data_IF_375755740480
#
_entry.id   IF_375755740480
#
_cell.length_a   1.000
_cell.length_b   1.000
_cell.length_c   1.000
_cell.angle_alpha   90.00
_cell.angle_beta   90.00
_cell.angle_gamma   90.00
#
_symmetry.space_group_name_H-M   'P 1'
#
loop_
_entity.id
_entity.type
_entity.pdbx_description
1 polymer ?
#
# COMPACT_ATOMS: atom_id res chain seq x y z
N UNK A 1 12.79 7.04 -22.94
CA UNK A 1 11.11 7.08 -23.37
C UNK A 1 10.45 7.72 -21.81
N UNK A 2 9.48 8.49 -21.85
CA UNK A 2 8.49 8.65 -21.04
C UNK A 2 7.65 7.71 -20.24
N UNK A 3 7.23 7.28 -18.65
CA UNK A 3 6.56 6.32 -18.47
C UNK A 3 5.17 6.68 -19.27
N UNK A 4 4.57 6.46 -19.72
CA UNK A 4 3.23 6.45 -20.34
C UNK A 4 2.05 5.80 -18.84
N UNK A 5 1.82 6.81 -18.01
CA UNK A 5 0.94 6.50 -16.87
C UNK A 5 -0.32 5.88 -17.06
N UNK A 6 -0.93 6.74 -18.41
CA UNK A 6 -2.25 6.35 -18.97
C UNK A 6 -2.62 5.34 -19.73
N UNK A 7 -1.45 4.55 -19.93
CA UNK A 7 -1.18 3.40 -20.83
C UNK A 7 -1.51 1.92 -19.63
N UNK A 8 -0.42 2.18 -18.80
CA UNK A 8 -0.89 1.47 -17.55
C UNK A 8 -1.65 1.34 -17.19
N UNK A 9 -2.56 2.49 -16.66
CA UNK A 9 -4.21 2.55 -16.15
C UNK A 9 -4.87 2.56 -16.97
N UNK A 10 -4.96 2.33 -18.06
CA UNK A 10 -5.62 1.25 -18.87
C UNK A 10 -5.28 -0.10 -18.96
N UNK A 11 -4.19 -0.29 -19.03
CA UNK A 11 -3.97 -1.96 -19.29
C UNK A 11 -4.42 -2.29 -17.61
N UNK A 12 -4.50 -1.92 -16.62
CA UNK A 12 -5.01 -2.71 -15.17
C UNK A 12 -6.65 -2.45 -15.19
N UNK A 13 -7.61 -1.52 -15.85
CA UNK A 13 -8.65 -1.68 -16.39
C UNK A 13 -8.79 -2.71 -16.88
N UNK A 14 -8.13 -2.65 -18.04
CA UNK A 14 -8.25 -4.38 -18.93
C UNK A 14 -8.23 -5.66 -18.27
N UNK A 15 -7.35 -5.76 -17.03
CA UNK A 15 -6.84 -6.78 -16.40
C UNK A 15 -8.41 -6.82 -15.72
N UNK A 16 -8.41 -5.87 -14.63
CA UNK A 16 -9.76 -6.11 -14.03
C UNK A 16 -11.36 -6.88 -14.50
N UNK A 17 -11.54 -6.16 -15.96
CA UNK A 17 -12.80 -6.29 -16.62
C UNK A 17 -12.22 -8.04 -16.85
N UNK A 18 -10.87 -8.44 -17.82
CA UNK A 18 -10.67 -9.54 -18.14
C UNK A 18 -10.47 -10.45 -16.99
N UNK A 19 -10.09 -10.55 -15.42
CA UNK A 19 -10.19 -11.38 -14.54
C UNK A 19 -11.29 -10.38 -13.46
N UNK A 20 -12.38 -10.55 -13.66
CA UNK A 20 -13.52 -10.11 -12.45
C UNK A 20 -13.50 -10.59 -11.63
N UNK A 21 -13.68 -12.50 -11.78
CA UNK A 21 -14.15 -13.57 -10.56
C UNK A 21 -12.84 -13.06 -9.53
N UNK A 22 -11.55 -13.15 -9.89
CA UNK A 22 -10.06 -12.98 -8.98
C UNK A 22 -10.04 -11.41 -8.39
N UNK A 23 -10.51 -10.25 -9.40
CA UNK A 23 -10.61 -9.56 -8.58
C UNK A 23 -11.32 -9.39 -7.67
N UNK A 24 -12.84 -9.63 -7.80
CA UNK A 24 -14.21 -9.68 -6.81
C UNK A 24 -13.83 -10.50 -5.64
N UNK A 25 -13.30 -11.44 -5.89
CA UNK A 25 -12.95 -12.83 -4.36
C UNK A 25 -11.95 -11.58 -3.09
N UNK A 26 -10.70 -11.13 -3.65
CA UNK A 26 -9.92 -10.25 -3.14
C UNK A 26 -10.52 -9.21 -2.65
N UNK A 27 -11.02 -7.93 -3.49
CA UNK A 27 -11.78 -7.54 -3.01
C UNK A 27 -13.13 -7.65 -1.89
N UNK A 28 -13.62 -8.54 -1.70
CA UNK A 28 -14.86 -9.34 -0.76
C UNK A 28 -13.76 -9.61 0.16
N UNK A 29 -12.52 -10.01 0.23
CA UNK A 29 -12.09 -11.02 1.34
C UNK A 29 -11.27 -9.51 1.89
N UNK A 30 -10.72 -8.54 0.83
CA UNK A 30 -10.38 -7.34 2.14
C UNK A 30 -11.35 -6.53 2.63
N UNK A 31 -12.57 -6.63 2.26
CA UNK A 31 -13.88 -5.84 2.55
C UNK A 31 -13.99 -6.41 4.09
N UNK A 32 -14.34 -7.91 4.04
CA UNK A 32 -15.00 -8.66 5.12
C UNK A 32 -13.39 -8.28 6.16
N UNK A 33 -12.30 -8.49 6.11
CA UNK A 33 -11.45 -8.48 6.83
C UNK A 33 -11.51 -7.02 7.45
N UNK A 34 -11.44 -6.06 7.04
CA UNK A 34 -11.90 -4.37 7.28
C UNK A 34 -13.11 -4.51 8.34
N UNK A 35 -14.14 -5.10 7.74
CA UNK A 35 -15.10 -4.88 8.14
C UNK A 35 -15.70 -6.00 9.20
N UNK A 36 -15.32 -6.79 9.44
CA UNK A 36 -14.60 -7.45 10.79
C UNK A 36 -14.02 -6.27 11.99
N UNK A 37 -12.96 -6.03 11.55
CA UNK A 37 -12.02 -5.29 12.73
C UNK A 37 -13.01 -3.81 12.93
N UNK A 38 -13.57 -3.24 11.85
CA UNK A 38 -14.42 -2.30 12.07
C UNK A 38 -15.78 -2.60 13.07
N UNK A 39 -16.39 -4.03 12.90
CA UNK A 39 -17.14 -4.17 14.01
C UNK A 39 -16.99 -4.75 15.62
N UNK A 40 -15.51 -4.78 15.76
CA UNK A 40 -14.88 -5.79 16.51
C UNK A 40 -14.29 -3.95 17.54
N UNK A 41 -13.96 -3.04 16.76
CA UNK A 41 -13.80 -1.81 16.98
C UNK A 41 -15.00 -0.65 17.67
N UNK A 42 -16.10 -1.11 16.51
CA UNK A 42 -17.25 -0.49 17.46
C UNK A 42 -17.89 -1.08 18.63
N UNK A 43 -17.88 -2.36 18.79
CA UNK A 43 -17.81 -3.44 20.40
C UNK A 43 -17.43 -2.60 21.55
N UNK A 44 -15.96 -2.16 21.21
CA UNK A 44 -15.10 -1.69 22.21
C UNK A 44 -15.64 -0.04 22.78
N UNK A 45 -16.63 0.47 21.61
CA UNK A 45 -17.02 1.83 21.99
C UNK A 45 -16.75 3.34 20.93
N UNK A 46 -16.21 2.26 19.93
CA UNK A 46 -15.42 3.07 18.70
C UNK A 46 -14.43 3.86 18.91
N UNK A 47 -13.99 4.29 17.75
CA UNK A 47 -12.51 4.68 17.57
C UNK A 47 -12.61 6.19 18.28
N UNK A 48 -13.32 7.19 18.54
CA UNK A 48 -13.41 8.21 19.33
C UNK A 48 -13.38 8.10 20.83
N UNK A 49 -13.71 6.90 21.28
CA UNK A 49 -13.07 6.74 22.99
C UNK A 49 -12.63 6.13 22.93
N UNK A 50 -11.20 5.36 22.06
CA UNK A 50 -10.27 4.57 22.30
C UNK A 50 -8.96 5.91 21.95
N UNK A 51 -9.38 7.16 21.28
CA UNK A 51 -8.46 8.22 21.47
C UNK A 51 -8.60 9.21 22.13
N UNK A 52 -9.78 9.19 22.95
CA UNK A 52 -9.76 9.96 24.14
C UNK A 52 -9.22 9.20 25.21
N UNK A 53 -9.22 7.91 25.38
CA UNK A 53 -8.30 7.39 26.93
C UNK A 53 -7.48 6.47 26.23
N UNK A 54 -6.39 6.76 25.59
CA UNK A 54 -5.14 5.99 25.22
C UNK A 54 -4.27 5.21 26.25
N UNK A 55 -4.61 5.45 27.55
CA UNK A 55 -4.27 4.60 28.77
C UNK A 55 -5.19 3.42 28.82
N UNK A 56 -6.30 2.94 28.37
CA UNK A 56 -7.09 1.99 28.53
C UNK A 56 -7.71 1.10 27.31
N UNK A 57 -6.48 1.06 26.38
CA UNK A 57 -7.05 0.28 24.96
C UNK A 57 -6.48 -1.07 26.14
N UNK A 58 -7.64 -2.15 25.52
CA UNK A 58 -7.90 -3.49 25.47
C UNK A 58 -6.94 -4.39 24.88
N UNK A 59 -6.58 -5.16 25.74
CA UNK A 59 -5.52 -6.06 25.28
C UNK A 59 -6.25 -7.02 24.11
N UNK A 60 -7.50 -7.41 24.17
CA UNK A 60 -8.27 -7.69 22.74
C UNK A 60 -8.58 -7.33 21.33
N UNK A 61 -8.34 -6.01 21.54
CA UNK A 61 -8.53 -5.03 20.55
C UNK A 61 -7.27 -4.65 19.89
N UNK A 62 -5.81 -4.83 20.23
CA UNK A 62 -4.64 -5.05 19.99
C UNK A 62 -4.45 -6.38 19.16
N UNK A 63 -4.85 -7.26 19.81
CA UNK A 63 -4.58 -8.72 19.52
C UNK A 63 -5.50 -8.62 17.81
N UNK A 64 -6.46 -8.12 17.91
CA UNK A 64 -7.42 -7.69 16.87
C UNK A 64 -7.14 -7.00 15.80
N UNK A 65 -6.00 -5.81 16.34
CA UNK A 65 -5.39 -4.79 15.41
C UNK A 65 -4.28 -5.82 14.50
N UNK A 66 -3.74 -6.54 15.07
CA UNK A 66 -2.51 -7.41 14.74
C UNK A 66 -2.61 -8.66 13.92
N UNK A 67 -4.08 -9.01 14.16
CA UNK A 67 -4.55 -10.24 13.25
C UNK A 67 -4.99 -9.00 12.02
N UNK A 68 -5.62 -8.26 11.78
CA UNK A 68 -5.96 -7.45 10.40
C UNK A 68 -5.22 -6.95 10.11
N UNK A 69 -4.10 -6.70 10.30
CA UNK A 69 -2.61 -6.39 9.86
C UNK A 69 -2.19 -7.64 9.13
N UNK A 70 -1.84 -8.71 9.83
CA UNK A 70 -1.33 -10.12 9.17
C UNK A 70 -2.22 -10.15 8.22
N UNK A 71 -3.75 -10.25 8.15
CA UNK A 71 -4.41 -10.73 7.41
C UNK A 71 -4.56 -10.25 5.92
N UNK A 72 -4.59 -8.68 6.39
CA UNK A 72 -3.87 -7.30 5.05
C UNK A 72 -2.93 -7.39 4.09
N UNK A 73 -1.41 -7.87 5.34
CA UNK A 73 -0.28 -7.98 4.62
C UNK A 73 -0.91 -9.51 3.73
N UNK A 74 -1.09 -10.81 3.90
CA UNK A 74 -0.98 -11.71 3.47
C UNK A 74 -1.82 -11.80 2.60
N UNK A 75 -3.26 -11.40 2.28
CA UNK A 75 -3.95 -11.11 1.23
C UNK A 75 -3.42 -10.25 0.09
N UNK A 76 -2.37 -9.17 0.66
CA UNK A 76 -1.41 -8.41 -0.31
C UNK A 76 -0.30 -8.92 -1.10
N UNK A 77 0.28 -10.15 -0.45
CA UNK A 77 1.26 -10.71 -0.64
C UNK A 77 0.57 -11.91 -1.59
N UNK A 78 -0.01 -12.46 -1.68
CA UNK A 78 -1.11 -13.30 -2.00
C UNK A 78 -1.74 -13.19 -3.44
N UNK A 79 -2.53 -12.03 -3.59
CA UNK A 79 -2.81 -10.81 -4.64
C UNK A 79 -1.86 -10.72 -5.21
N UNK A 80 -0.47 -9.94 -4.65
CA UNK A 80 0.32 -9.43 -6.11
C UNK A 80 1.30 -10.71 -6.71
N UNK A 81 1.54 -12.39 -5.69
CA UNK A 81 1.57 -13.23 -6.56
C UNK A 81 0.89 -14.11 -7.72
N UNK A 82 -0.72 -14.16 -7.40
CA UNK A 82 -1.51 -14.05 -8.15
C UNK A 82 -1.89 -13.69 -9.52
N UNK A 83 -1.41 -12.11 -9.52
CA UNK A 83 -1.66 -11.58 -10.32
C UNK A 83 -0.58 -11.71 -11.12
N UNK A 84 0.93 -11.61 -10.71
CA UNK A 84 2.45 -12.00 -11.49
C UNK A 84 1.75 -13.50 -12.10
N UNK A 85 1.53 -14.26 -12.23
CA UNK A 85 1.58 -15.58 -12.81
C UNK A 85 -0.04 -15.30 -13.84
N UNK A 86 -1.27 -14.86 -13.68
CA UNK A 86 -1.84 -14.83 -14.60
C UNK A 86 -1.55 -13.61 -15.82
N UNK A 87 -0.17 -12.85 -15.39
CA UNK A 87 0.52 -11.69 -16.09
C UNK A 87 1.68 -12.54 -16.98
N UNK A 88 2.23 -13.86 -16.44
CA UNK A 88 3.29 -14.47 -16.71
C UNK A 88 3.00 -16.11 -17.45
N UNK A 89 1.28 -16.30 -17.58
CA UNK A 89 0.85 -17.64 -18.27
C UNK A 89 1.21 -18.49 -17.33
N UNK A 90 1.66 -18.75 -16.11
CA UNK A 90 2.19 -19.86 -15.51
C UNK A 90 0.35 -20.02 -14.81
N UNK A 91 0.06 -21.14 -15.34
CA UNK A 91 -1.41 -20.92 -14.75
C UNK A 91 -1.42 -22.39 -13.78
N UNK A 92 -1.65 -21.95 -12.82
CA UNK A 92 -1.56 -22.80 -11.14
C UNK A 92 -2.57 -22.31 -10.46
N UNK A 93 -3.29 -22.77 -9.66
CA UNK A 93 -4.43 -23.06 -8.71
C UNK A 93 -3.66 -21.70 -7.76
N UNK A 94 -5.17 -21.29 -7.68
CA UNK A 94 -4.82 -19.64 -6.90
C UNK A 94 -4.24 -20.25 -5.19
N UNK A 95 -5.02 -21.28 -4.64
CA UNK A 95 -4.47 -21.81 -3.54
C UNK A 95 -3.18 -22.11 -3.40
N UNK A 96 -2.80 -22.97 -4.95
CA UNK A 96 -1.42 -23.42 -4.49
C UNK A 96 -0.16 -22.36 -3.91
N UNK A 97 -0.58 -20.80 -3.84
CA UNK A 97 0.41 -19.81 -3.75
C UNK A 97 0.19 -19.30 -2.46
N UNK A 98 -1.06 -19.38 -1.98
CA UNK A 98 -1.08 -19.22 -0.55
C UNK A 98 -0.13 -19.98 0.82
N UNK A 99 0.40 -20.92 0.37
CA UNK A 99 1.63 -21.59 0.95
C UNK A 99 3.00 -20.84 0.93
N UNK A 100 3.00 -20.06 -0.36
CA UNK A 100 3.92 -19.50 -0.85
C UNK A 100 3.98 -17.84 -0.53
N UNK A 101 2.71 -17.12 -0.16
CA UNK A 101 2.85 -15.97 0.48
C UNK A 101 3.61 -16.08 1.93
N UNK A 102 2.61 -17.11 2.48
CA UNK A 102 3.21 -17.45 4.02
C UNK A 102 4.40 -16.89 4.19
N UNK A 103 5.32 -17.93 3.44
CA UNK A 103 6.44 -17.64 3.81
C UNK A 103 7.31 -16.32 3.03
N UNK A 104 6.61 -15.79 2.07
CA UNK A 104 7.37 -14.55 1.88
C UNK A 104 6.51 -13.24 2.80
N UNK A 105 5.59 -13.50 4.12
CA UNK A 105 4.87 -12.42 4.20
C UNK A 105 6.17 -11.82 5.55
N UNK A 106 6.44 -12.28 5.52
CA UNK A 106 7.67 -11.98 6.84
C UNK A 106 8.68 -10.87 6.27
N UNK A 107 9.35 -11.33 4.98
CA UNK A 107 10.20 -10.55 4.18
C UNK A 107 9.30 -9.13 3.54
N UNK A 108 7.83 -9.47 3.17
CA UNK A 108 7.12 -8.38 3.13
C UNK A 108 7.48 -7.41 3.88
N UNK A 109 6.57 -7.87 5.21
CA UNK A 109 6.61 -7.17 6.37
C UNK A 109 7.62 -6.19 6.70
N UNK A 110 9.03 -7.02 6.74
CA UNK A 110 10.38 -5.87 7.02
C UNK A 110 10.75 -5.14 5.91
N UNK A 111 10.32 -4.80 4.73
CA UNK A 111 10.36 -3.88 3.62
C UNK A 111 9.20 -3.20 4.01
N UNK A 112 8.00 -3.16 4.29
CA UNK A 112 6.91 -2.41 4.62
C UNK A 112 7.30 -1.75 5.84
N UNK A 113 7.69 -2.18 6.90
CA UNK A 113 8.33 -1.67 7.80
C UNK A 113 9.37 -0.36 7.14
N UNK A 114 10.12 -0.31 6.34
CA UNK A 114 11.86 0.37 6.25
C UNK A 114 10.67 1.55 5.45
N UNK A 115 9.56 0.64 4.54
CA UNK A 115 8.97 1.67 3.50
C UNK A 115 8.36 2.79 4.91
N UNK A 116 7.59 2.39 5.64
CA UNK A 116 7.21 3.12 6.88
C UNK A 116 7.89 4.29 7.38
N UNK A 117 9.22 3.75 7.86
CA UNK A 117 10.29 4.68 8.46
C UNK A 117 10.73 5.49 7.58
N UNK A 118 10.78 5.16 6.15
CA UNK A 118 10.94 6.48 4.96
C UNK A 118 9.83 7.39 4.75
N UNK A 119 8.24 6.85 5.47
CA UNK A 119 7.97 8.28 5.81
C UNK A 119 8.08 8.74 7.28
N UNK A 120 8.42 8.22 7.98
CA UNK A 120 8.68 8.99 9.43
C UNK A 120 8.77 10.55 9.59
N UNK A 121 9.80 10.96 8.96
CA UNK A 121 9.80 12.64 8.28
C UNK A 121 9.24 13.37 8.10
N UNK A 122 8.49 12.88 7.18
CA UNK A 122 6.95 13.59 6.74
C UNK A 122 6.09 13.99 7.85
N UNK A 123 5.70 12.93 8.56
CA UNK A 123 5.06 12.78 10.11
C UNK A 123 5.79 13.67 11.02
N UNK A 124 6.98 13.58 11.38
CA UNK A 124 7.35 14.28 12.14
C UNK A 124 7.49 15.75 11.48
N UNK A 125 7.60 16.54 10.08
CA UNK A 125 7.31 17.69 9.93
C UNK A 125 5.72 17.83 9.91
N UNK A 126 4.83 17.13 9.65
CA UNK A 126 3.70 17.52 9.93
C UNK A 126 3.44 17.65 11.69
N UNK A 127 3.73 17.35 12.30
CA UNK A 127 3.47 17.42 13.75
C UNK A 127 4.17 18.93 14.00
N UNK A 128 5.22 19.12 13.50
CA UNK A 128 6.04 20.37 14.20
C UNK A 128 4.93 21.76 13.36
N UNK A 129 4.14 21.68 12.26
CA UNK A 129 2.97 22.11 11.95
C UNK A 129 2.17 22.69 13.20
N UNK A 130 1.96 21.84 14.15
CA UNK A 130 1.40 21.60 15.14
C UNK A 130 1.14 22.42 16.52
N UNK A 131 2.85 22.18 16.70
CA UNK A 131 3.87 22.40 17.89
C UNK A 131 4.37 24.31 17.61
N UNK A 132 4.74 24.88 16.79
CA UNK A 132 5.58 26.12 16.45
C UNK A 132 5.00 27.26 16.04
N UNK A 133 4.50 28.26 16.11
CA UNK A 133 4.05 29.53 16.36
C UNK A 133 4.55 30.36 15.17
N UNK A 134 5.93 30.07 14.89
CA UNK A 134 6.43 30.85 14.19
C UNK A 134 6.76 30.24 11.99
N UNK A 135 6.30 30.95 11.47
CA UNK A 135 5.76 30.48 10.34
C UNK A 135 7.34 30.38 9.32
N UNK A 136 8.42 30.98 9.92
CA UNK A 136 9.25 30.87 9.14
C UNK A 136 9.93 29.37 9.08
N UNK A 137 9.83 29.54 10.62
CA UNK A 137 10.52 27.83 10.99
C UNK A 137 10.21 26.90 11.01
N UNK A 138 8.60 26.91 10.61
CA UNK A 138 7.30 26.11 10.28
C UNK A 138 7.92 25.53 8.58
N UNK A 139 7.73 26.62 8.05
CA UNK A 139 7.92 26.57 6.43
C UNK A 139 9.26 25.82 5.92
N UNK A 140 9.72 25.73 6.75
CA UNK A 140 11.20 25.39 6.80
C UNK A 140 11.31 23.98 6.86
N UNK A 141 11.23 23.80 8.11
CA UNK A 141 11.04 21.96 8.98
C UNK A 141 10.14 21.45 8.17
N UNK A 142 9.03 21.70 7.74
CA UNK A 142 7.77 21.05 6.62
C UNK A 142 8.86 20.96 5.42
N UNK A 143 9.43 21.98 4.64
CA UNK A 143 9.94 21.65 3.63
C UNK A 143 11.16 20.72 3.38
N UNK A 144 12.02 20.83 4.46
CA UNK A 144 13.25 20.18 4.46
C UNK A 144 12.59 18.38 4.83
N UNK A 145 11.48 18.44 5.92
CA UNK A 145 10.55 16.80 6.04
C UNK A 145 9.75 16.40 5.05
N UNK A 146 9.31 17.24 4.03
CA UNK A 146 9.22 16.39 2.90
C UNK A 146 9.85 16.12 1.86
N UNK A 147 11.03 17.21 1.68
CA UNK A 147 12.15 16.59 0.74
C UNK A 147 13.13 15.30 1.20
N UNK A 148 13.52 15.53 2.71
CA UNK A 148 13.95 14.17 2.94
C UNK A 148 13.35 13.22 2.91
N UNK A 149 11.63 13.14 3.29
CA UNK A 149 10.84 11.96 3.02
C UNK A 149 10.64 11.87 1.92
N UNK A 150 10.46 12.39 1.12
CA UNK A 150 10.36 12.56 -0.50
C UNK A 150 11.55 11.37 -1.54
N UNK A 151 12.81 11.93 -0.84
CA UNK A 151 14.04 11.49 -0.85
C UNK A 151 14.20 10.24 -0.70
N UNK A 152 13.81 9.50 0.38
CA UNK A 152 13.65 8.18 0.92
C UNK A 152 12.76 7.31 0.34
N UNK A 153 11.60 7.98 0.15
CA UNK A 153 10.28 7.28 -0.30
C UNK A 153 10.43 6.83 -1.70
N UNK A 154 11.16 7.34 -2.52
CA UNK A 154 11.92 7.30 -4.24
C UNK A 154 12.56 5.97 -4.02
N UNK A 155 13.52 6.36 -3.19
CA UNK A 155 14.39 4.74 -2.98
C UNK A 155 13.87 3.44 -2.61
N UNK A 156 12.76 3.64 -1.71
CA UNK A 156 12.56 2.55 -1.13
C UNK A 156 10.42 2.27 -1.57
N UNK A 157 10.29 2.88 -1.78
CA UNK A 157 8.73 2.50 -2.80
C UNK A 157 8.99 1.11 -3.61
N UNK A 158 9.50 1.13 -4.60
CA UNK A 158 9.56 -0.31 -5.06
C UNK A 158 10.28 -1.56 -4.20
N UNK A 159 11.53 -1.10 -3.23
CA UNK A 159 11.59 -2.73 -2.53
C UNK A 159 10.84 -3.47 -1.91
N UNK A 160 9.56 -3.26 -1.49
CA UNK A 160 8.95 -4.40 -1.31
C UNK A 160 7.95 -5.39 -2.39
N UNK A 161 7.73 -4.71 -3.37
CA UNK A 161 7.78 -5.21 -4.90
C UNK A 161 8.53 -6.12 -5.47
N UNK A 162 9.77 -5.40 -5.69
CA UNK A 162 11.37 -6.30 -5.94
C UNK A 162 11.72 -7.30 -5.30
N UNK A 163 11.73 -7.42 -4.15
CA UNK A 163 11.53 -8.39 -2.94
C UNK A 163 10.69 -9.61 -4.03
N UNK A 164 9.35 -9.13 -3.74
CA UNK A 164 8.25 -10.64 -3.91
C UNK A 164 8.72 -10.77 -5.64
N UNK A 165 8.90 -10.07 -6.38
CA UNK A 165 9.15 -10.42 -7.87
C UNK A 165 10.56 -10.84 -8.18
N UNK A 166 11.44 -10.48 -7.69
CA UNK A 166 12.67 -11.15 -7.69
C UNK A 166 13.88 -12.01 -7.00
N UNK A 167 13.03 -13.73 -7.30
CA UNK A 167 13.64 -14.44 -6.27
C UNK A 167 15.25 -14.82 -6.28
N UNK A 168 15.65 -14.33 -7.53
CA UNK A 168 17.67 -14.56 -7.95
C UNK A 168 17.98 -13.37 -6.89
N UNK A 169 17.60 -11.91 -6.56
CA UNK A 169 17.98 -10.89 -5.97
C UNK A 169 17.74 -10.55 -4.60
N UNK A 170 18.17 -11.63 -3.66
CA UNK A 170 17.56 -11.33 -2.61
C UNK A 170 18.25 -10.54 -1.46
N UNK A 171 19.63 -9.74 -2.12
CA UNK A 171 20.60 -8.83 -1.12
C UNK A 171 19.56 -7.45 -1.04
N UNK A 172 18.99 -7.35 -0.08
CA UNK A 172 18.82 -5.85 0.03
C UNK A 172 20.06 -4.70 -0.95
N UNK A 173 21.39 -4.84 -0.83
CA UNK A 173 22.13 -3.86 -1.19
C UNK A 173 22.06 -4.08 -3.09
N UNK A 174 22.09 -5.00 -3.25
CA UNK A 174 21.66 -5.38 -4.81
C UNK A 174 20.10 -4.44 -5.08
N UNK A 175 19.14 -4.82 -4.87
CA UNK A 175 18.02 -4.04 -4.86
C UNK A 175 18.45 -2.95 -4.51
N UNK A 176 18.58 -2.36 -3.78
CA UNK A 176 18.54 -0.91 -3.51
C UNK A 176 19.62 -0.38 -4.52
N UNK A 177 20.89 -0.94 -4.75
CA UNK A 177 21.66 -0.42 -6.36
C UNK A 177 20.70 -0.38 -7.58
N UNK A 178 19.95 -1.79 -8.13
CA UNK A 178 19.04 -1.89 -8.86
C UNK A 178 18.27 -0.32 -9.52
N UNK A 179 17.54 -0.01 -8.30
CA UNK A 179 16.17 0.60 -8.07
C UNK A 179 16.71 2.56 -8.16
N UNK A 180 18.24 2.26 -7.34
CA UNK A 180 18.83 3.84 -7.35
C UNK A 180 19.86 4.06 -8.54
N UNK A 181 20.11 3.00 -9.41
CA UNK A 181 20.80 3.74 -10.61
C UNK A 181 19.72 4.34 -11.85
N UNK A 182 18.21 4.01 -11.12
CA UNK A 182 17.37 4.75 -12.41
C UNK A 182 16.86 6.58 -11.46
N UNK A 183 17.52 7.36 -12.01
CA UNK A 183 17.09 8.71 -12.02
C UNK A 183 15.93 9.27 -12.19
N UNK A 184 14.99 8.61 -12.25
CA UNK A 184 13.26 8.60 -12.40
C UNK A 184 12.70 9.32 -11.46
N UNK A 185 12.99 9.94 -10.86
CA UNK A 185 12.43 10.58 -9.20
C UNK A 185 10.88 11.03 -10.16
N UNK A 186 10.46 11.65 -11.17
CA UNK A 186 9.41 12.54 -11.46
C UNK A 186 8.04 10.74 -11.79
N UNK A 187 8.61 9.79 -11.74
CA UNK A 187 7.89 8.23 -12.29
C UNK A 187 7.47 7.86 -11.11
N UNK A 188 8.69 7.79 -10.26
CA UNK A 188 8.53 7.33 -8.90
C UNK A 188 7.59 8.28 -7.71
N UNK A 189 7.51 9.62 -8.02
CA UNK A 189 6.50 10.49 -7.25
C UNK A 189 5.10 10.34 -8.30
N UNK A 190 4.99 10.13 -9.31
CA UNK A 190 4.03 9.90 -9.89
C UNK A 190 3.21 8.57 -9.38
N UNK A 191 4.03 7.72 -9.25
CA UNK A 191 3.58 6.19 -8.74
C UNK A 191 3.21 6.44 -7.48
N UNK A 192 3.88 7.20 -6.29
CA UNK A 192 3.48 7.05 -5.03
C UNK A 192 2.40 8.16 -4.73
N UNK A 193 1.85 9.10 -5.65
CA UNK A 193 0.79 9.58 -5.82
C UNK A 193 -0.33 8.66 -6.28
N UNK A 194 -0.11 8.02 -7.28
CA UNK A 194 -1.32 7.10 -7.51
C UNK A 194 -1.37 6.12 -6.74
N UNK A 195 -0.20 5.09 -5.76
CA UNK A 195 -0.69 4.23 -5.37
C UNK A 195 -0.80 4.65 -3.67
N UNK A 196 -0.44 5.57 -3.60
CA UNK A 196 -0.50 5.88 -1.97
C UNK A 196 -1.36 6.73 -1.22
N UNK A 197 -1.28 7.87 -2.27
CA UNK A 197 -2.21 9.59 -1.77
C UNK A 197 -3.54 9.25 -2.28
N UNK A 198 -3.46 8.88 -3.63
CA UNK A 198 -5.06 8.78 -4.61
C UNK A 198 -5.96 8.02 -3.68
N UNK A 199 -5.45 6.72 -3.44
CA UNK A 199 -6.75 5.87 -2.48
C UNK A 199 -6.78 6.20 -1.19
N UNK A 200 -5.77 6.69 -0.23
CA UNK A 200 -6.07 7.11 1.01
C UNK A 200 -7.18 8.63 0.83
N UNK A 201 -6.71 9.26 -0.07
CA UNK A 201 -7.43 10.48 -0.56
C UNK A 201 -9.04 10.30 -0.71
N UNK A 202 -9.41 9.47 -1.78
CA UNK A 202 -10.80 8.84 -2.01
C UNK A 202 -11.42 8.19 -1.30
N UNK A 203 -10.66 6.84 0.05
CA UNK A 203 -11.26 6.48 0.30
C UNK A 203 -11.77 7.20 1.86
N UNK A 204 -11.44 8.24 2.63
CA UNK A 204 -11.70 9.68 3.41
C UNK A 204 -12.74 10.03 2.89
N UNK A 205 -12.47 10.83 1.42
CA UNK A 205 -13.75 11.19 1.13
C UNK A 205 -15.31 10.40 0.78
N UNK A 206 -15.31 9.28 0.54
CA UNK A 206 -16.02 8.12 0.29
C UNK A 206 -16.73 7.77 2.07
N UNK A 207 -15.88 7.80 2.48
CA UNK A 207 -16.35 7.55 4.03
C UNK A 207 -17.14 8.62 4.69
N UNK A 208 -16.69 9.95 4.56
CA UNK A 208 -17.53 11.34 4.58
C UNK A 208 -18.17 11.53 3.79
N UNK A 209 -18.45 11.58 2.68
CA UNK A 209 -19.92 11.38 1.37
C UNK A 209 -20.76 10.38 1.66
N UNK A 210 -20.87 9.49 1.94
CA UNK A 210 -21.40 8.12 2.24
C UNK A 210 -21.96 7.92 3.60
N UNK A 211 -21.47 8.65 4.42
CA UNK A 211 -21.81 8.79 6.13
C UNK A 211 -21.61 7.20 6.92
N UNK A 212 -22.60 7.61 7.98
CA UNK A 212 -22.59 6.24 8.71
C UNK A 212 -23.43 4.88 8.18
N UNK A 213 -24.44 5.64 7.32
CA UNK A 213 -25.67 4.49 6.95
C UNK A 213 -24.98 3.28 5.94
N UNK A 214 -24.10 3.87 5.12
CA UNK A 214 -23.24 3.36 3.83
C UNK A 214 -22.23 2.66 3.92
N UNK A 215 -21.19 2.71 5.28
CA UNK A 215 -20.41 1.96 6.14
C UNK A 215 -19.88 0.64 5.23
N UNK A 216 -20.70 -0.31 5.14
CA UNK A 216 -20.78 -1.40 4.16
C UNK A 216 -20.10 -1.45 2.55
N UNK A 217 -20.81 -0.41 2.12
CA UNK A 217 -20.56 0.32 0.58
C UNK A 217 -19.66 0.92 0.65
N UNK A 218 -19.00 1.71 1.41
CA UNK A 218 -17.95 2.62 1.43
C UNK A 218 -16.49 1.62 1.73
N UNK A 219 -16.98 0.85 2.60
CA UNK A 219 -15.40 -0.27 2.73
C UNK A 219 -15.45 -0.86 1.44
N UNK A 220 -15.96 -1.51 0.87
CA UNK A 220 -15.89 -2.60 -0.82
C UNK A 220 -15.53 -1.79 -1.35
N UNK A 221 -16.13 -0.33 -1.60
CA UNK A 221 -15.46 0.80 -2.52
C UNK A 221 -14.19 0.93 -2.17
N UNK A 222 -13.92 1.20 -0.96
CA UNK A 222 -12.25 1.56 -0.41
C UNK A 222 -10.80 0.13 -0.52
N UNK A 223 -11.60 -1.35 -0.32
CA UNK A 223 -11.43 -2.38 -0.73
C UNK A 223 -11.22 -2.17 -2.64
N UNK A 224 -11.70 -2.18 -3.37
CA UNK A 224 -11.59 -2.06 -4.59
C UNK A 224 -10.59 -0.94 -5.46
N UNK A 225 -10.90 0.10 -4.75
CA UNK A 225 -9.61 1.29 -5.06
C UNK A 225 -8.20 0.54 -4.29
N UNK A 226 -7.96 0.34 -3.34
CA UNK A 226 -6.72 -0.41 -2.45
C UNK A 226 -6.29 -1.71 -3.65
N UNK A 227 -7.23 -2.67 -4.03
CA UNK A 227 -6.31 -3.65 -5.13
C UNK A 227 -6.58 -2.92 -6.38
N UNK A 228 -7.25 -2.15 -6.64
CA UNK A 228 -6.74 -1.78 -8.02
C UNK A 228 -5.83 -1.03 -7.91
N UNK A 229 -5.42 -0.13 -7.00
CA UNK A 229 -4.14 0.70 -6.74
C UNK A 229 -2.57 -0.66 -6.57
N UNK A 230 -3.10 -1.38 -6.11
CA UNK A 230 -2.01 -2.97 -6.21
C UNK A 230 -1.88 -3.27 -7.33
N UNK A 231 -2.45 -3.73 -8.36
CA UNK A 231 -2.76 -3.85 -9.93
C UNK A 231 -1.87 -2.79 -10.05
N UNK A 232 -2.50 -1.55 -10.16
CA UNK A 232 -1.51 -0.64 -10.85
C UNK A 232 -0.19 -0.24 -10.44
N UNK A 233 0.46 -0.79 -9.25
CA UNK A 233 1.73 -0.97 -9.07
C UNK A 233 2.84 -2.08 -9.07
N UNK A 234 1.85 -3.03 -9.08
CA UNK A 234 2.45 -3.99 -9.70
C UNK A 234 2.91 -3.63 -11.20
N UNK A 235 1.69 -3.33 -12.22
CA UNK A 235 2.34 -3.36 -13.78
C UNK A 235 3.51 -1.92 -13.34
N UNK A 236 2.99 -0.90 -13.25
CA UNK A 236 4.56 -0.26 -12.65
C UNK A 236 5.87 -0.77 -12.72
N UNK A 237 5.47 -1.12 -11.86
CA UNK A 237 6.85 -1.88 -11.20
C UNK A 237 7.62 -3.03 -12.49
N UNK A 238 6.52 -3.68 -12.97
CA UNK A 238 6.76 -4.37 -14.17
C UNK A 238 7.39 -3.43 -15.28
N UNK A 239 6.91 -2.52 -15.97
CA UNK A 239 7.49 -1.64 -16.70
C UNK A 239 8.18 -0.50 -16.27
N UNK A 240 8.31 -0.56 -15.06
CA UNK A 240 9.44 0.13 -15.13
C UNK A 240 10.92 -0.69 -14.72
N UNK A 241 10.94 -2.38 -14.55
CA UNK A 241 12.08 -3.10 -14.53
C UNK A 241 12.13 -3.71 -16.17
N UNK A 242 11.48 -3.91 -16.90
CA UNK A 242 11.25 -4.17 -18.26
C UNK A 242 12.48 -3.09 -19.22
N UNK A 243 12.20 -1.61 -18.87
CA UNK A 243 13.09 -0.45 -19.30
C UNK A 243 14.30 -0.69 -18.97
N UNK A 244 14.81 -1.70 -18.53
CA UNK A 244 16.21 -2.15 -18.59
C UNK A 244 16.68 -3.10 -19.03
N UNK A 245 15.98 -3.95 -19.66
CA UNK A 245 16.41 -4.75 -20.81
C UNK A 245 16.58 -4.75 -22.08
N UNK A 246 16.95 -3.91 -22.54
CA UNK A 246 17.08 -2.89 -23.50
C UNK A 246 18.41 -2.35 -23.86
#
# INVERSE_FOLDING_TARGET
MPINFFRIFQESGYFVRNRYPIVITFTVLFALNSLVFQLIVNSYGGLEKLLSTPTLIPSPLVFAAFINLFLTLLFTVWFILTVDQILTNRIGDMFLYLGESLKKVFGFAGYNIILLLAFFPMFMGLSALTISSDVATLMISAVASFAISGYLLTRVALLPFAYLLEPNKQSLGKLYQLINQRRQWKAILGYLFFVYVLPMLVSNQLILLLGANLVVVSTILTAFINLFSLIFAYRFYRVFMKKVSL
#
